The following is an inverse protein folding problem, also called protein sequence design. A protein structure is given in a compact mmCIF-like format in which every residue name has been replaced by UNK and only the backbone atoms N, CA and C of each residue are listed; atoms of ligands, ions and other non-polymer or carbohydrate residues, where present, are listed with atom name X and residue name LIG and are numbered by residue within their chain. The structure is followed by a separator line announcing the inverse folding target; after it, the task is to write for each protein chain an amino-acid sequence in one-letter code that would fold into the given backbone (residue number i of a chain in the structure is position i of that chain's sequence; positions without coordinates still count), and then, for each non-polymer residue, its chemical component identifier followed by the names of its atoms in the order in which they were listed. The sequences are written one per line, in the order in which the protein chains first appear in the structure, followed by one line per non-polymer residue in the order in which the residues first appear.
data_IF_991619683832
#
_entry.id   IF_991619683832
#
_cell.length_a   1.000
_cell.length_b   1.000
_cell.length_c   1.000
_cell.angle_alpha   90.00
_cell.angle_beta   90.00
_cell.angle_gamma   90.00
#
_symmetry.space_group_name_H-M   'P 1'
#
loop_
_entity.id
_entity.type
_entity.pdbx_description
1 polymer ?
#
# COMPACT_ATOMS: atom_id res chain seq x y z
N UNK A 1 -13.86 13.00 30.81
CA UNK A 1 -13.34 11.57 29.59
C UNK A 1 -14.58 11.56 28.89
N UNK A 2 -15.24 10.75 28.69
CA UNK A 2 -16.11 10.56 27.82
C UNK A 2 -17.15 11.75 26.39
N UNK A 3 -17.21 13.38 27.69
CA UNK A 3 -17.26 14.09 26.90
C UNK A 3 -16.57 14.62 26.25
N UNK A 4 -15.55 15.02 26.92
CA UNK A 4 -13.39 15.23 26.28
C UNK A 4 -13.29 14.49 24.70
N UNK A 5 -13.62 13.14 24.83
CA UNK A 5 -13.83 12.25 24.02
C UNK A 5 -14.52 12.55 22.60
N UNK A 6 -15.71 13.05 22.76
CA UNK A 6 -16.63 13.79 21.48
C UNK A 6 -15.85 14.71 21.10
N UNK A 7 -15.43 15.59 21.71
CA UNK A 7 -15.07 16.79 20.87
C UNK A 7 -13.61 16.90 20.10
N UNK A 8 -12.62 15.75 20.71
CA UNK A 8 -11.20 15.21 20.07
C UNK A 8 -11.40 14.49 18.81
N UNK A 9 -13.41 13.75 18.27
CA UNK A 9 -13.39 13.28 16.92
C UNK A 9 -12.84 14.09 15.95
N UNK A 10 -12.12 14.10 14.74
CA UNK A 10 -12.13 14.78 13.91
C UNK A 10 -13.46 14.93 13.49
N UNK A 11 -13.87 16.01 12.76
CA UNK A 11 -15.19 16.94 12.07
C UNK A 11 -13.96 16.50 10.54
N UNK A 12 -15.60 15.89 10.09
CA UNK A 12 -15.24 15.03 8.30
C UNK A 12 -15.64 16.76 7.53
N UNK A 13 -15.23 16.82 6.17
CA UNK A 13 -15.23 17.88 5.86
C UNK A 13 -14.17 17.91 4.26
N UNK A 14 -13.81 18.79 3.77
CA UNK A 14 -12.97 18.49 2.21
C UNK A 14 -11.45 17.56 3.06
N UNK A 15 -10.91 16.78 1.75
CA UNK A 15 -10.18 16.27 2.21
C UNK A 15 -8.92 16.71 3.25
N UNK A 16 -8.27 17.59 3.05
CA UNK A 16 -7.44 18.71 3.31
C UNK A 16 -7.92 19.09 4.57
N UNK A 17 -9.13 19.64 4.74
CA UNK A 17 -9.76 19.72 6.13
C UNK A 17 -9.95 18.84 7.03
N UNK A 18 -10.30 17.38 6.47
CA UNK A 18 -10.51 16.61 7.36
C UNK A 18 -8.66 16.02 7.78
N UNK A 19 -7.90 16.05 6.30
CA UNK A 19 -6.57 16.07 7.26
C UNK A 19 -6.07 16.56 8.25
N UNK A 20 -6.44 17.52 8.36
CA UNK A 20 -5.67 18.71 8.94
C UNK A 20 -6.72 18.60 10.66
N UNK A 21 -7.74 18.44 10.69
CA UNK A 21 -8.56 18.23 12.28
C UNK A 21 -8.00 16.52 12.11
N UNK A 22 -7.79 15.74 11.78
CA UNK A 22 -6.79 14.69 12.53
C UNK A 22 -5.48 15.17 13.39
N UNK A 23 -5.13 15.67 12.57
CA UNK A 23 -3.74 16.48 12.64
C UNK A 23 -3.68 16.99 14.34
N UNK A 24 -4.50 18.06 14.54
CA UNK A 24 -4.94 18.47 15.46
C UNK A 24 -5.73 17.70 16.51
N UNK A 25 -6.37 16.88 16.33
CA UNK A 25 -7.18 15.79 17.71
C UNK A 25 -6.26 14.80 18.16
N UNK A 26 -4.92 14.66 17.53
CA UNK A 26 -3.89 13.69 17.92
C UNK A 26 -3.63 14.00 19.33
N UNK A 27 -2.53 15.30 18.94
CA UNK A 27 -2.18 15.69 20.37
C UNK A 27 -2.83 15.39 21.46
N UNK A 28 -4.21 15.84 21.43
CA UNK A 28 -5.15 15.96 22.44
C UNK A 28 -5.80 15.13 23.08
N UNK A 29 -5.75 13.94 21.98
CA UNK A 29 -6.02 12.21 22.37
C UNK A 29 -5.29 11.78 23.36
N UNK A 30 -3.47 11.93 23.12
CA UNK A 30 -2.74 11.47 23.85
C UNK A 30 -2.77 12.14 25.26
N UNK A 31 -2.37 13.61 24.90
CA UNK A 31 -2.59 14.16 26.61
C UNK A 31 -3.59 13.97 27.40
N UNK A 32 -4.86 13.78 26.57
CA UNK A 32 -5.97 13.14 27.73
C UNK A 32 -5.69 12.12 28.27
N UNK A 33 -5.20 10.55 27.85
CA UNK A 33 -4.62 9.95 28.11
C UNK A 33 -3.70 9.61 28.80
N UNK A 34 -2.75 10.21 28.71
CA UNK A 34 -1.86 10.67 29.69
C UNK A 34 -2.34 11.44 30.99
N UNK A 35 -2.71 12.45 30.88
CA UNK A 35 -3.21 13.32 32.11
C UNK A 35 -4.10 12.39 33.24
N UNK A 36 -5.12 10.91 32.17
CA UNK A 36 -5.87 10.12 33.07
C UNK A 36 -5.07 9.32 34.02
N UNK A 37 -3.84 8.60 32.99
CA UNK A 37 -2.56 8.09 34.01
C UNK A 37 -2.49 8.58 35.20
N UNK A 38 -2.14 9.79 35.19
CA UNK A 38 -1.44 10.31 36.25
C UNK A 38 -2.26 10.88 37.22
N UNK A 39 -3.90 11.44 37.04
CA UNK A 39 -4.81 11.24 38.04
C UNK A 39 -5.18 9.69 38.65
N UNK A 40 -5.08 8.85 38.02
CA UNK A 40 -5.05 7.72 38.73
C UNK A 40 -4.14 7.43 39.77
N UNK A 41 -2.64 7.57 39.03
CA UNK A 41 -1.36 7.34 39.85
C UNK A 41 -2.11 7.93 41.31
N UNK A 42 -2.33 9.02 41.31
CA UNK A 42 -2.71 10.40 42.33
C UNK A 42 -3.75 10.18 43.03
N UNK A 43 -4.58 9.21 42.55
CA UNK A 43 -5.99 8.84 43.62
C UNK A 43 -5.89 7.46 43.72
N UNK A 44 -5.32 6.71 43.13
CA UNK A 44 -6.00 5.31 43.66
C UNK A 44 -4.34 4.51 44.29
N UNK A 45 -3.21 4.90 44.11
CA UNK A 45 -1.77 4.96 44.03
C UNK A 45 -1.42 3.93 42.77
N UNK A 46 -2.16 3.65 41.70
CA UNK A 46 -1.67 2.82 40.49
C UNK A 46 -2.54 1.25 41.06
N UNK A 47 -3.44 1.12 42.07
CA UNK A 47 -3.71 -0.19 42.07
C UNK A 47 -5.40 -0.08 41.34
N UNK A 48 -5.82 0.77 40.42
CA UNK A 48 -6.73 1.07 39.52
C UNK A 48 -6.26 0.66 38.43
N UNK A 49 -5.04 0.97 38.12
CA UNK A 49 -4.02 0.80 36.84
C UNK A 49 -4.66 -0.23 35.68
N UNK A 50 -4.55 -1.27 35.86
CA UNK A 50 -4.79 -2.28 35.00
C UNK A 50 -6.23 -2.43 34.18
N UNK A 51 -7.46 -1.83 35.27
CA UNK A 51 -8.39 -1.57 34.42
C UNK A 51 -8.67 0.16 33.80
N UNK A 52 -7.75 0.63 34.02
CA UNK A 52 -7.76 2.09 33.42
C UNK A 52 -7.05 1.67 31.69
N UNK A 53 -6.06 0.83 31.82
CA UNK A 53 -4.86 0.71 30.62
C UNK A 53 -5.96 -0.37 29.65
N UNK A 54 -7.04 -0.94 30.00
CA UNK A 54 -7.71 -1.91 28.76
C UNK A 54 -8.65 -0.58 28.73
N UNK A 55 -9.27 0.16 29.41
CA UNK A 55 -10.09 1.49 29.10
C UNK A 55 -9.12 2.34 27.80
N UNK A 56 -7.85 3.22 28.14
CA UNK A 56 -7.03 3.43 27.21
C UNK A 56 -6.90 2.62 25.84
N UNK A 57 -6.78 1.84 26.08
CA UNK A 57 -6.40 0.80 24.88
C UNK A 57 -7.76 0.40 23.85
N UNK A 58 -9.28 0.75 24.75
CA UNK A 58 -10.12 0.41 24.01
C UNK A 58 -10.49 2.06 23.08
N UNK A 59 -9.95 2.97 23.89
CA UNK A 59 -9.79 4.53 23.45
C UNK A 59 -9.24 4.20 22.31
N UNK A 60 -7.97 3.78 22.24
CA UNK A 60 -7.34 3.94 20.75
C UNK A 60 -7.81 3.17 19.99
N UNK A 61 -8.17 1.82 19.77
CA UNK A 61 -8.91 0.80 19.08
C UNK A 61 -10.03 1.79 18.40
N UNK A 62 -10.65 2.42 19.41
CA UNK A 62 -11.85 2.87 18.56
C UNK A 62 -11.83 4.56 17.63
N UNK A 63 -10.46 4.79 18.04
CA UNK A 63 -9.76 5.84 17.48
C UNK A 63 -9.46 5.53 15.94
N UNK A 64 -8.62 4.40 16.32
CA UNK A 64 -7.93 3.72 14.94
C UNK A 64 -9.13 3.44 13.67
N UNK A 65 -9.75 2.84 14.65
CA UNK A 65 -11.04 2.56 13.72
C UNK A 65 -12.27 3.57 12.98
N UNK A 66 -12.21 5.00 13.63
CA UNK A 66 -12.68 6.20 13.26
C UNK A 66 -11.70 7.01 12.13
N UNK A 67 -10.13 6.58 12.46
CA UNK A 67 -9.83 7.07 11.31
C UNK A 67 -9.63 6.23 9.89
N UNK A 68 -10.03 4.71 10.08
CA UNK A 68 -10.20 3.90 9.15
C UNK A 68 -11.76 4.47 8.35
N UNK A 69 -12.60 4.39 9.13
CA UNK A 69 -13.81 4.99 8.47
C UNK A 69 -13.15 6.54 8.01
N UNK A 70 -12.93 6.91 8.22
CA UNK A 70 -12.40 8.27 7.64
C UNK A 70 -12.04 8.28 6.31
N UNK A 71 -10.84 7.58 6.84
CA UNK A 71 -10.05 7.00 5.17
C UNK A 71 -11.21 6.10 3.88
N UNK A 72 -11.92 5.51 4.33
CA UNK A 72 -12.55 4.97 3.41
C UNK A 72 -14.24 5.97 3.22
N UNK A 73 -14.07 6.98 3.73
CA UNK A 73 -15.13 8.63 3.12
C UNK A 73 -14.16 9.15 2.33
N UNK A 74 -12.51 9.67 2.64
CA UNK A 74 -12.29 10.46 1.91
C UNK A 74 -11.83 9.75 0.24
N UNK A 75 -11.96 8.50 0.46
CA UNK A 75 -11.47 7.28 -0.92
C UNK A 75 -12.59 7.47 -1.49
N UNK A 76 -14.16 7.61 -1.17
CA UNK A 76 -15.39 7.83 -1.81
C UNK A 76 -15.03 9.20 -2.61
N UNK A 77 -14.99 10.39 -1.80
CA UNK A 77 -14.85 11.78 -2.62
C UNK A 77 -13.80 11.78 -3.61
N UNK A 78 -13.01 10.73 -3.22
CA UNK A 78 -11.63 10.74 -4.56
C UNK A 78 -12.34 10.01 -5.76
N UNK A 79 -13.03 9.39 -5.33
CA UNK A 79 -13.79 8.54 -6.62
C UNK A 79 -13.10 7.55 -8.01
N UNK A 80 -12.07 7.07 -7.01
CA UNK A 80 -11.16 6.44 -7.78
C UNK A 80 -11.28 5.13 -8.59
N UNK A 81 -12.98 4.43 -8.34
CA UNK A 81 -13.77 4.26 -9.13
C UNK A 81 -14.33 3.86 -10.64
N UNK A 82 -14.15 5.57 -10.73
CA UNK A 82 -15.51 5.75 -11.62
C UNK A 82 -14.41 6.27 -12.58
N UNK A 83 -13.88 6.19 -14.40
CA UNK A 83 -14.17 6.86 -14.89
C UNK A 83 -14.65 8.38 -15.28
N UNK A 84 -14.27 9.46 -15.22
CA UNK A 84 -14.93 10.56 -15.46
C UNK A 84 -14.64 10.86 -16.81
N UNK A 85 -16.20 10.50 -17.03
CA UNK A 85 -16.29 10.84 -19.19
C UNK A 85 -16.12 12.24 -19.10
N UNK A 86 -15.97 13.34 -18.26
CA UNK A 86 -16.16 14.72 -18.33
C UNK A 86 -15.49 15.79 -18.02
N UNK A 87 -14.16 15.31 -17.66
CA UNK A 87 -12.58 15.82 -17.26
C UNK A 87 -12.47 16.13 -18.57
N UNK A 88 -11.61 17.22 -18.84
CA UNK A 88 -10.38 17.28 -19.69
C UNK A 88 -8.97 17.19 -19.05
N UNK A 89 -8.25 16.78 -20.01
CA UNK A 89 -6.54 16.27 -19.35
C UNK A 89 -5.74 17.21 -18.42
N UNK A 90 -6.17 17.74 -18.63
CA UNK A 90 -5.53 19.37 -17.74
C UNK A 90 -6.42 19.08 -16.44
N UNK A 91 -7.28 19.13 -16.25
CA UNK A 91 -8.52 18.97 -14.70
C UNK A 91 -7.89 17.50 -14.15
N UNK A 92 -8.01 16.56 -14.83
CA UNK A 92 -7.65 15.58 -14.72
C UNK A 92 -6.40 15.02 -13.42
N UNK A 93 -5.43 15.76 -14.36
CA UNK A 93 -3.99 15.48 -13.40
C UNK A 93 -4.06 16.78 -12.75
N UNK A 94 -4.43 18.13 -12.43
CA UNK A 94 -4.44 18.58 -11.03
C UNK A 94 -5.19 18.13 -10.14
N UNK A 95 -6.43 17.09 -10.48
CA UNK A 95 -7.00 16.16 -9.90
C UNK A 95 -6.08 15.12 -9.07
N UNK A 96 -5.82 14.85 -9.89
CA UNK A 96 -5.45 13.46 -9.27
C UNK A 96 -4.00 13.75 -8.45
N UNK A 97 -3.25 14.84 -8.80
CA UNK A 97 -2.03 15.70 -8.01
C UNK A 97 -2.59 16.02 -6.46
N UNK A 98 -3.67 16.48 -6.27
CA UNK A 98 -4.25 17.01 -4.88
C UNK A 98 -4.94 15.91 -4.45
N UNK A 99 -5.51 14.76 -4.76
CA UNK A 99 -5.97 13.57 -4.17
C UNK A 99 -4.42 13.08 -3.47
N UNK A 100 -3.78 12.49 -4.66
CA UNK A 100 -2.17 12.21 -4.40
C UNK A 100 -1.59 12.78 -3.24
N UNK A 101 -1.61 13.79 -3.25
CA UNK A 101 -0.86 14.54 -2.01
C UNK A 101 -1.47 14.69 -0.81
N UNK A 102 -2.58 15.06 -0.56
CA UNK A 102 -3.19 14.14 0.52
C UNK A 102 -3.21 12.94 1.09
N UNK A 103 -3.56 12.01 0.17
CA UNK A 103 -3.29 10.39 0.53
C UNK A 103 -1.83 9.86 0.88
N UNK A 104 -0.91 10.94 0.56
CA UNK A 104 0.27 10.77 1.36
C UNK A 104 0.26 11.51 2.44
N UNK A 105 -0.55 12.87 2.50
CA UNK A 105 -0.12 13.47 3.93
C UNK A 105 -1.10 12.32 4.89
N UNK A 106 -2.05 12.03 4.69
CA UNK A 106 -2.56 11.21 5.75
C UNK A 106 -1.37 9.93 5.77
N UNK A 107 -0.55 9.30 5.07
CA UNK A 107 0.17 8.11 5.31
C UNK A 107 0.93 8.74 6.45
N UNK A 108 1.84 9.99 5.78
CA UNK A 108 2.46 10.44 7.06
C UNK A 108 1.76 10.63 8.60
N UNK A 109 0.45 11.10 8.37
CA UNK A 109 0.06 10.98 9.93
C UNK A 109 -0.45 9.90 10.72
N UNK A 110 -0.62 8.69 9.95
CA UNK A 110 -0.35 7.59 9.97
C UNK A 110 1.19 6.93 11.04
N UNK A 111 1.52 6.90 9.98
CA UNK A 111 3.02 6.71 10.58
C UNK A 111 3.42 7.54 11.88
N UNK A 112 2.73 9.23 12.01
CA UNK A 112 3.32 9.55 13.08
C UNK A 112 2.53 9.37 14.16
N UNK A 113 1.30 8.80 14.30
CA UNK A 113 0.11 7.97 15.64
C UNK A 113 0.85 6.61 15.63
N UNK A 114 1.37 5.84 15.03
CA UNK A 114 1.87 4.35 15.29
C UNK A 114 3.39 4.99 16.24
N UNK A 115 4.32 5.60 15.24
CA UNK A 115 5.33 6.22 16.28
C UNK A 115 4.90 6.80 17.97
N UNK A 116 4.05 7.42 17.67
CA UNK A 116 3.60 8.01 19.25
C UNK A 116 2.92 7.00 19.80
N UNK A 117 2.28 5.59 19.34
CA UNK A 117 1.56 5.25 20.16
C UNK A 117 2.67 3.96 20.86
N UNK A 118 3.96 3.66 19.95
CA UNK A 118 5.04 2.96 20.46
C UNK A 118 5.78 3.63 21.78
N UNK A 119 5.98 5.04 21.73
CA UNK A 119 6.74 5.70 22.47
C UNK A 119 5.81 6.14 23.90
N UNK A 120 4.30 6.60 23.85
CA UNK A 120 3.63 6.29 24.88
C UNK A 120 3.48 4.80 25.71
N UNK A 121 3.42 3.93 24.83
CA UNK A 121 3.57 2.59 25.46
C UNK A 121 4.72 2.46 26.56
N UNK A 122 5.65 2.83 26.07
CA UNK A 122 7.53 2.76 26.61
C UNK A 122 7.05 3.84 27.95
N UNK A 123 6.46 4.93 27.22
CA UNK A 123 6.04 6.08 28.52
C UNK A 123 4.92 5.46 29.72
N UNK A 124 4.35 4.59 29.17
CA UNK A 124 3.48 4.10 30.73
C UNK A 124 4.32 2.70 31.04
N UNK A 125 4.80 2.05 30.30
CA UNK A 125 5.50 0.77 30.97
C UNK A 125 6.54 1.67 32.02
N UNK A 126 7.32 2.92 32.05
CA UNK A 126 8.04 3.21 32.42
C UNK A 126 8.04 4.17 33.71
N UNK A 127 6.48 4.56 33.67
CA UNK A 127 5.60 4.74 34.54
C UNK A 127 4.88 4.05 35.71
N UNK A 128 4.75 2.93 35.28
CA UNK A 128 3.67 1.86 35.87
C UNK A 128 5.07 1.13 36.70
N UNK A 129 6.09 1.03 36.15
CA UNK A 129 7.50 0.28 36.82
C UNK A 129 7.86 0.73 38.34
N UNK A 130 7.44 3.00 38.00
CA UNK A 130 8.30 3.12 39.29
C UNK A 130 6.69 3.36 39.86
N UNK A 131 5.81 3.11 40.05
CA UNK A 131 4.83 2.82 40.93
C UNK A 131 5.03 2.04 41.72
N UNK A 132 5.81 0.92 40.89
CA UNK A 132 6.11 -0.25 42.08
C UNK A 132 6.28 -0.87 43.68
N UNK A 133 7.47 0.42 43.79
CA UNK A 133 7.76 0.48 45.12
C UNK A 133 6.45 0.97 46.16
N UNK A 134 5.52 1.71 45.56
CA UNK A 134 4.18 2.24 46.42
C UNK A 134 3.54 0.47 46.36
N UNK A 135 3.44 -0.09 45.84
CA UNK A 135 2.80 -1.42 45.38
C UNK A 135 3.19 -2.63 46.93
N UNK A 136 4.62 -3.26 46.45
CA UNK A 136 5.48 -3.44 47.87
C UNK A 136 5.70 -3.27 48.71
N UNK A 137 5.31 -1.62 49.10
CA UNK A 137 5.31 -1.24 50.65
C UNK A 137 4.11 -1.47 51.26
N UNK A 138 2.73 -1.29 50.07
CA UNK A 138 1.20 -1.62 50.31
C UNK A 138 1.19 -3.62 51.23
N UNK A 139 1.61 -4.22 49.85
CA UNK A 139 1.34 -5.68 50.22
C UNK A 139 2.18 -5.93 51.80
N UNK A 140 3.56 -5.37 52.32
CA UNK A 140 4.23 -5.49 53.55
C UNK A 140 3.31 -5.20 54.36
N UNK A 141 2.38 -4.06 54.18
CA UNK A 141 1.71 -3.74 55.19
C UNK A 141 0.08 -4.42 55.17
N UNK A 142 -0.23 -4.88 54.42
CA UNK A 142 -0.99 -6.07 54.41
C UNK A 142 -1.33 -8.08 54.92
N UNK A 143 0.32 -8.08 55.02
CA UNK A 143 0.97 -9.01 55.56
C UNK A 143 1.18 -9.02 57.07
N UNK A 144 1.25 -8.00 57.18
CA UNK A 144 1.51 -7.54 58.58
C UNK A 144 -0.12 -6.79 59.84
N UNK A 145 -0.75 -6.15 59.37
CA UNK A 145 -2.28 -6.07 60.24
C UNK A 145 -3.32 -7.00 59.46
N UNK A 146 -3.78 -7.67 60.83
CA UNK A 146 -5.13 -8.37 60.37
C UNK A 146 -6.41 -7.75 60.28
N UNK A 147 -5.73 -6.08 60.45
CA UNK A 147 -7.30 -5.33 60.62
C UNK A 147 -6.53 -3.63 59.88
N UNK A 148 -6.54 -3.61 58.67
CA UNK A 148 -5.95 -2.28 58.41
C UNK A 148 -6.78 -1.95 57.68
N UNK A 149 -7.41 -0.72 57.09
CA UNK A 149 -8.31 -0.70 55.58
C UNK A 149 -7.30 0.27 54.50
N UNK A 150 -6.48 -0.36 54.02
CA UNK A 150 -5.52 -0.46 53.31
C UNK A 150 -6.90 0.31 52.16
N UNK A 151 -6.93 1.31 51.55
CA UNK A 151 -8.27 1.68 51.12
C UNK A 151 -8.35 1.53 49.47
N UNK A 152 -7.06 0.85 49.17
CA UNK A 152 -7.14 1.21 47.43
C UNK A 152 -6.66 -0.41 46.92
N UNK A 153 -6.51 -1.61 48.36
CA UNK A 153 -6.08 -2.88 47.74
C UNK A 153 -7.19 -3.75 48.52
N UNK A 154 -8.53 -3.34 48.09
CA UNK A 154 -9.50 -4.25 48.03
C UNK A 154 -9.69 -5.59 48.74
N UNK A 155 -9.02 -6.33 47.87
CA UNK A 155 -9.22 -7.63 47.95
C UNK A 155 -7.63 -8.03 47.23
N UNK A 156 -7.41 -9.66 47.75
CA UNK A 156 -6.27 -10.36 48.21
C UNK A 156 -6.02 -10.95 46.62
N UNK A 157 -7.38 -11.27 46.02
CA UNK A 157 -7.25 -11.43 44.19
C UNK A 157 -7.00 -10.42 43.56
N UNK A 158 -7.42 -9.12 43.47
CA UNK A 158 -7.15 -7.91 42.83
C UNK A 158 -5.16 -7.50 43.48
N UNK A 159 -4.65 -7.56 44.55
CA UNK A 159 -3.45 -7.53 44.57
C UNK A 159 -2.85 -8.95 44.00
N UNK A 160 -3.25 -10.20 44.30
CA UNK A 160 -2.39 -10.88 42.90
C UNK A 160 -2.17 -11.06 41.79
N UNK A 161 -3.68 -10.23 40.77
CA UNK A 161 -3.45 -10.26 39.82
C UNK A 161 -2.63 -8.81 39.02
N UNK A 162 -2.66 -7.76 40.13
CA UNK A 162 -1.52 -6.81 40.31
C UNK A 162 -0.21 -7.28 40.01
N UNK A 163 0.19 -8.03 40.81
CA UNK A 163 1.74 -8.85 41.18
C UNK A 163 1.90 -9.57 40.12
N UNK A 164 0.80 -10.24 39.22
CA UNK A 164 1.04 -10.79 38.14
C UNK A 164 1.35 -9.79 37.09
N UNK A 165 0.90 -8.99 36.73
CA UNK A 165 0.68 -7.39 35.67
C UNK A 165 1.77 -6.86 36.06
N UNK A 166 2.00 -6.84 37.13
CA UNK A 166 4.03 -6.35 37.22
C UNK A 166 5.17 -7.01 36.77
N UNK A 167 4.66 -8.40 37.38
CA UNK A 167 5.96 -9.51 36.60
C UNK A 167 6.22 -9.45 35.15
N UNK A 168 4.63 -9.24 34.27
CA UNK A 168 4.63 -9.37 32.81
C UNK A 168 5.36 -7.89 32.04
N UNK A 169 4.89 -6.72 32.90
CA UNK A 169 5.76 -5.50 32.51
C UNK A 169 7.42 -5.58 32.78
N UNK A 170 7.97 -6.59 33.67
CA UNK A 170 9.32 -6.77 33.58
C UNK A 170 9.98 -7.69 32.00
N UNK A 171 9.17 -8.23 31.25
CA UNK A 171 9.65 -8.25 29.91
C UNK A 171 9.95 -7.53 28.99
N UNK A 172 10.18 -7.35 28.51
CA UNK A 172 10.93 -6.39 27.71
C UNK A 172 10.11 -6.34 26.32
N UNK A 173 9.53 -7.35 26.31
CA UNK A 173 8.92 -7.59 24.43
C UNK A 173 7.15 -7.45 25.66
N UNK A 174 6.85 -7.14 26.42
CA UNK A 174 5.65 -7.00 26.30
C UNK A 174 5.31 -5.21 26.23
N UNK A 175 4.03 -5.33 25.57
CA UNK A 175 3.47 -4.22 24.87
C UNK A 175 2.08 -3.55 25.84
N UNK A 176 1.81 -2.41 26.83
CA UNK A 176 0.59 -2.50 27.37
C UNK A 176 -0.84 -2.96 26.55
N UNK A 177 -0.63 -1.60 24.94
CA UNK A 177 -1.01 -1.42 24.10
C UNK A 177 -1.17 -2.68 23.08
N UNK A 178 -0.50 -3.87 23.74
CA UNK A 178 -0.46 -4.78 22.50
C UNK A 178 -1.71 -4.80 21.51
N UNK A 179 -3.21 -5.05 22.04
CA UNK A 179 -4.06 -4.31 21.33
C UNK A 179 -4.29 -4.01 19.86
N UNK A 180 -3.95 -2.78 20.08
CA UNK A 180 -3.70 -1.72 19.20
C UNK A 180 -2.65 -2.21 17.40
N UNK A 181 -2.40 -3.00 17.76
CA UNK A 181 -1.16 -3.59 16.71
C UNK A 181 -1.99 -3.47 14.85
N UNK A 182 -2.74 -4.50 15.53
CA UNK A 182 -3.51 -4.73 14.19
C UNK A 182 -4.50 -3.89 13.85
N UNK A 183 -5.25 -3.78 14.35
CA UNK A 183 -5.65 -2.45 13.62
C UNK A 183 -4.70 -1.30 13.44
N UNK A 184 -3.66 -0.60 13.88
CA UNK A 184 -3.12 0.63 13.18
C UNK A 184 -2.39 -0.38 12.07
N UNK A 185 -1.96 -1.64 11.81
CA UNK A 185 -1.13 -2.32 10.66
C UNK A 185 -2.43 -2.31 9.74
N UNK A 186 -3.42 -2.74 9.80
CA UNK A 186 -4.72 -2.67 8.59
C UNK A 186 -5.20 -0.87 8.19
N UNK A 187 -4.85 0.13 9.16
CA UNK A 187 -4.85 1.49 8.73
C UNK A 187 -3.54 1.91 8.04
N UNK A 188 -2.59 1.21 8.49
CA UNK A 188 -1.20 1.43 7.45
C UNK A 188 -1.72 0.69 5.79
N UNK A 189 -2.09 -0.40 6.05
CA UNK A 189 -1.91 -1.03 4.68
C UNK A 189 -3.25 -0.41 3.60
N UNK A 190 -4.13 0.21 4.21
CA UNK A 190 -5.37 0.61 3.71
C UNK A 190 -5.17 2.08 3.12
N UNK A 191 -3.98 2.40 4.05
CA UNK A 191 -3.32 3.95 3.62
C UNK A 191 -2.72 4.18 2.33
N UNK A 192 -2.14 2.75 2.42
CA UNK A 192 -0.93 2.67 1.30
C UNK A 192 -1.46 2.09 -0.08
N UNK A 193 -2.51 1.48 0.25
CA UNK A 193 -3.31 1.34 -0.81
C UNK A 193 -4.35 2.21 -1.76
N UNK A 194 -4.72 3.50 -0.71
CA UNK A 194 -4.73 4.23 -1.12
C UNK A 194 -3.75 5.42 -2.16
N UNK A 195 -3.12 5.30 -1.46
CA UNK A 195 -1.82 6.21 -2.33
C UNK A 195 -1.36 5.39 -3.62
N UNK A 196 -1.55 4.03 -3.85
CA UNK A 196 -1.08 3.42 -4.79
C UNK A 196 -2.29 3.53 -5.86
N UNK A 197 -3.35 3.23 -5.46
CA UNK A 197 -4.54 3.59 -6.11
C UNK A 197 -4.84 5.26 -6.84
N UNK A 198 -4.35 6.03 -5.63
CA UNK A 198 -4.33 7.62 -6.53
C UNK A 198 -3.48 7.53 -7.60
N UNK A 199 -2.14 7.15 -7.10
CA UNK A 199 -1.21 7.05 -8.19
C UNK A 199 -1.31 6.49 -9.95
N UNK A 200 -1.89 4.94 -9.33
CA UNK A 200 -2.39 4.16 -10.43
C UNK A 200 -3.55 4.36 -11.42
N UNK A 201 -4.81 5.47 -10.85
CA UNK A 201 -5.89 5.69 -11.62
C UNK A 201 -5.02 6.78 -13.01
N UNK A 202 -4.78 6.97 -12.46
CA UNK A 202 -4.51 8.41 -13.91
C UNK A 202 -3.88 7.09 -15.20
N UNK A 203 -3.49 6.38 -14.82
CA UNK A 203 -2.72 5.22 -15.94
C UNK A 203 -3.75 4.58 -16.15
N UNK A 204 -4.62 3.81 -15.88
CA UNK A 204 -5.51 3.22 -15.66
C UNK A 204 -6.59 4.01 -16.53
N UNK A 205 -6.85 4.88 -16.78
CA UNK A 205 -8.06 5.62 -17.56
C UNK A 205 -6.98 5.99 -19.23
N UNK A 206 -5.49 5.99 -19.03
CA UNK A 206 -4.41 6.65 -20.38
C UNK A 206 -4.52 4.91 -20.84
N UNK A 207 -4.52 3.91 -20.35
CA UNK A 207 -4.90 3.06 -20.92
C UNK A 207 -5.73 1.88 -20.96
N UNK A 208 -6.78 2.62 -20.37
CA UNK A 208 -8.14 1.91 -21.06
C UNK A 208 -8.92 2.21 -22.39
N UNK A 209 -8.52 3.07 -23.07
CA UNK A 209 -9.08 3.26 -24.58
C UNK A 209 -7.89 1.85 -25.83
N UNK A 210 -6.74 1.63 -25.39
CA UNK A 210 -6.15 0.99 -26.24
C UNK A 210 -6.31 -0.23 -26.29
N UNK A 211 -7.86 -1.17 -26.64
CA UNK A 211 -7.96 -2.18 -27.23
C UNK A 211 -8.98 -1.75 -28.35
N UNK A 212 -9.29 -0.66 -28.36
CA UNK A 212 -10.55 0.22 -29.16
C UNK A 212 -9.61 1.27 -29.99
N UNK A 213 -8.60 1.70 -30.17
CA UNK A 213 -7.54 2.47 -30.84
C UNK A 213 -7.77 1.82 -32.12
N UNK A 214 -7.81 2.99 -33.06
CA UNK A 214 -8.19 2.79 -34.56
C UNK A 214 -6.52 2.86 -35.49
N UNK A 215 -5.81 2.93 -34.63
CA UNK A 215 -4.35 3.03 -34.99
C UNK A 215 -3.68 1.88 -34.93
N UNK A 216 -4.40 0.70 -34.68
CA UNK A 216 -3.90 -0.59 -34.92
C UNK A 216 -4.58 -1.22 -35.98
N UNK A 217 -5.37 -0.94 -36.74
CA UNK A 217 -6.24 -1.67 -37.89
C UNK A 217 -5.61 -0.50 -39.01
N UNK A 218 -4.99 0.35 -38.59
CA UNK A 218 -4.59 1.44 -39.74
C UNK A 218 -3.65 1.03 -40.95
N UNK A 219 -3.97 0.85 -42.69
CA UNK A 219 -3.20 0.62 -43.01
C UNK A 219 -2.39 1.25 -44.20
N UNK A 220 -1.58 1.24 -44.25
CA UNK A 220 -0.61 2.16 -45.10
C UNK A 220 0.00 1.60 -46.50
N UNK A 221 -0.20 2.08 -47.45
CA UNK A 221 -0.53 1.40 -48.85
C UNK A 221 1.08 1.68 -49.24
N UNK A 222 2.55 2.77 -48.57
CA UNK A 222 3.76 3.15 -49.17
C UNK A 222 4.06 2.75 -47.49
N UNK A 223 5.40 1.93 -48.06
CA UNK A 223 6.85 2.01 -47.00
C UNK A 223 7.28 3.02 -46.00
N UNK A 224 6.63 3.33 -44.92
CA UNK A 224 7.11 4.55 -43.95
C UNK A 224 8.71 3.87 -43.48
N UNK A 225 9.53 4.72 -43.51
CA UNK A 225 10.65 4.78 -42.53
C UNK A 225 10.47 4.25 -41.13
N UNK A 226 11.24 3.75 -40.23
CA UNK A 226 11.36 3.68 -39.16
C UNK A 226 11.47 4.80 -38.19
N UNK A 227 12.16 5.79 -38.66
CA UNK A 227 11.98 6.76 -38.18
C UNK A 227 11.07 8.29 -38.15
N UNK A 228 9.89 7.68 -39.00
CA UNK A 228 8.62 8.52 -38.82
C UNK A 228 7.88 8.31 -37.74
N UNK A 229 8.24 7.05 -37.21
CA UNK A 229 7.29 6.76 -35.78
C UNK A 229 8.21 7.51 -34.88
N UNK A 230 6.73 8.13 -33.78
CA UNK A 230 6.78 8.76 -32.84
C UNK A 230 5.88 7.95 -32.17
N UNK A 231 6.36 7.88 -30.62
CA UNK A 231 5.73 7.32 -29.57
C UNK A 231 3.89 8.36 -29.36
N UNK A 232 3.08 7.55 -29.35
CA UNK A 232 1.59 8.14 -29.04
C UNK A 232 1.13 8.84 -27.73
N UNK A 233 0.46 9.68 -28.02
CA UNK A 233 0.12 10.82 -26.72
C UNK A 233 -0.30 10.10 -25.45
N UNK A 234 -1.30 9.06 -25.56
CA UNK A 234 -1.26 8.03 -24.12
C UNK A 234 0.23 7.49 -23.39
N UNK A 235 1.17 7.02 -24.03
CA UNK A 235 2.28 6.40 -23.59
C UNK A 235 3.23 7.74 -23.37
N UNK A 236 2.86 8.45 -23.65
CA UNK A 236 3.79 9.84 -23.41
C UNK A 236 3.00 10.61 -22.13
N UNK A 237 1.80 10.65 -21.84
CA UNK A 237 1.70 10.88 -20.89
C UNK A 237 1.66 9.92 -19.73
N UNK A 238 1.55 8.94 -19.72
CA UNK A 238 2.03 7.71 -18.68
C UNK A 238 3.39 7.93 -18.01
N UNK A 239 4.20 7.66 -19.07
CA UNK A 239 5.71 8.26 -19.00
C UNK A 239 6.07 9.46 -18.00
N UNK A 240 5.31 10.59 -18.58
CA UNK A 240 5.03 12.10 -17.75
C UNK A 240 4.94 11.91 -16.39
N UNK A 241 3.25 11.23 -16.03
CA UNK A 241 2.61 10.70 -14.78
C UNK A 241 3.73 10.46 -13.96
N UNK A 242 4.26 9.21 -14.73
CA UNK A 242 5.60 8.60 -13.30
C UNK A 242 6.52 9.41 -13.34
N UNK A 243 6.78 10.17 -13.96
CA UNK A 243 7.97 11.33 -13.47
C UNK A 243 7.46 12.20 -12.41
N UNK A 244 6.01 13.11 -13.01
CA UNK A 244 6.06 14.08 -12.23
C UNK A 244 5.72 12.93 -10.23
N UNK A 245 4.83 11.77 -10.65
CA UNK A 245 4.63 11.25 -9.35
C UNK A 245 5.74 10.55 -8.73
N UNK A 246 7.51 10.70 -9.48
CA UNK A 246 8.74 10.43 -8.94
C UNK A 246 9.01 11.60 -7.71
N UNK A 247 9.17 13.44 -8.93
CA UNK A 247 9.30 14.53 -7.85
C UNK A 247 8.52 14.35 -7.32
N UNK A 248 6.83 14.05 -6.93
CA UNK A 248 6.43 14.07 -5.43
C UNK A 248 7.17 13.55 -4.90
N UNK A 249 7.43 12.20 -4.91
CA UNK A 249 7.84 11.07 -3.82
C UNK A 249 8.96 11.38 -2.99
N UNK A 250 10.50 12.06 -4.12
CA UNK A 250 11.67 12.49 -3.04
C UNK A 250 11.88 13.06 -2.39
N UNK A 251 11.25 14.07 -2.03
CA UNK A 251 11.09 15.16 -0.65
C UNK A 251 10.52 13.62 0.52
N UNK A 252 9.93 12.48 0.31
CA UNK A 252 9.46 11.86 1.54
C UNK A 252 10.96 10.69 1.62
N UNK A 253 11.90 10.94 0.83
CA UNK A 253 13.20 9.76 0.90
C UNK A 253 13.56 9.66 2.37
N UNK A 254 14.01 10.82 2.92
CA UNK A 254 14.80 10.68 4.28
C UNK A 254 13.46 10.21 5.44
N UNK A 255 12.51 9.47 5.21
CA UNK A 255 11.47 9.35 6.15
C UNK A 255 11.03 7.95 6.07
N UNK A 256 11.94 7.24 6.73
CA UNK A 256 11.96 5.64 6.76
C UNK A 256 10.85 5.11 7.55
N UNK A 257 10.12 5.60 8.26
CA UNK A 257 8.76 5.44 8.79
C UNK A 257 7.29 5.02 7.97
N UNK A 258 7.65 5.84 6.86
CA UNK A 258 6.71 6.15 5.72
C UNK A 258 7.11 4.93 4.50
N UNK A 259 8.19 3.62 4.30
CA UNK A 259 8.43 2.88 3.85
C UNK A 259 7.29 1.59 3.69
N UNK A 260 7.55 0.96 2.20
CA UNK A 260 6.45 -0.28 2.58
C UNK A 260 7.24 -1.05 3.43
N UNK A 261 6.06 -1.90 3.99
CA UNK A 261 6.69 -2.64 4.98
C UNK A 261 6.57 -4.45 4.10
N UNK A 262 7.69 -5.00 3.88
CA UNK A 262 7.65 -6.22 3.07
C UNK A 262 6.34 -7.17 2.82
N UNK A 263 5.62 -6.71 3.93
CA UNK A 263 4.79 -7.55 3.77
C UNK A 263 3.35 -7.00 2.94
N UNK A 264 3.26 -5.60 2.96
CA UNK A 264 2.56 -5.02 1.92
C UNK A 264 2.85 -4.39 0.89
N UNK A 265 4.17 -5.16 0.06
CA UNK A 265 4.64 -5.42 -0.85
C UNK A 265 3.49 -6.00 -2.04
N UNK A 266 3.45 -7.42 -1.40
CA UNK A 266 2.82 -8.73 -1.86
C UNK A 266 1.35 -8.21 -2.65
N UNK A 267 0.56 -7.35 -1.71
CA UNK A 267 -0.82 -7.35 -2.09
C UNK A 267 -1.33 -5.87 -3.39
N UNK A 268 -0.09 -5.20 -3.93
CA UNK A 268 -0.23 -4.43 -4.65
C UNK A 268 -0.45 -5.27 -6.45
N UNK A 269 0.52 -6.69 -6.64
CA UNK A 269 0.50 -7.18 -7.78
C UNK A 269 -0.80 -8.09 -8.07
N UNK A 270 -2.36 -7.74 -7.29
CA UNK A 270 -3.26 -8.63 -7.35
C UNK A 270 -3.87 -7.93 -8.58
N UNK A 271 -3.80 -8.23 -10.08
CA UNK A 271 -4.64 -8.44 -11.05
C UNK A 271 -4.31 -9.93 -11.48
N UNK A 272 -5.77 -10.68 -11.43
CA UNK A 272 -5.78 -11.76 -11.80
C UNK A 272 -4.83 -12.03 -12.70
N UNK A 273 -3.67 -12.96 -12.93
CA UNK A 273 -3.37 -13.48 -14.06
C UNK A 273 -4.39 -14.43 -15.15
N UNK A 274 -4.78 -13.21 -16.31
CA UNK A 274 -5.40 -14.52 -16.83
C UNK A 274 -5.07 -15.52 -18.08
N UNK A 275 -4.38 -16.59 -17.54
CA UNK A 275 -4.34 -17.55 -17.89
C UNK A 275 -5.03 -18.73 -17.49
N UNK A 276 -5.93 -19.08 -18.11
CA UNK A 276 -6.58 -20.54 -17.84
C UNK A 276 -5.90 -22.01 -17.18
N UNK A 277 -5.07 -22.46 -15.97
CA UNK A 277 -4.58 -23.55 -15.89
C UNK A 277 -5.76 -24.68 -15.56
N UNK A 278 -5.72 -25.51 -16.96
CA UNK A 278 -6.63 -26.88 -17.24
C UNK A 278 -5.96 -27.89 -16.02
N UNK A 279 -6.14 -28.07 -14.95
CA UNK A 279 -6.17 -29.17 -14.01
C UNK A 279 -6.51 -30.25 -14.31
N UNK A 280 -5.64 -30.99 -14.81
CA UNK A 280 -5.78 -32.71 -15.54
C UNK A 280 -4.82 -33.30 -14.37
N UNK A 281 -5.12 -34.10 -13.24
CA UNK A 281 -4.93 -35.07 -12.00
C UNK A 281 -3.95 -36.27 -13.05
N UNK A 282 -3.04 -36.33 -12.91
CA UNK A 282 -2.48 -38.03 -13.11
C UNK A 282 -1.28 -38.52 -12.63
N UNK A 283 -1.37 -38.78 -11.46
CA UNK A 283 -0.70 -39.88 -10.54
C UNK A 283 0.67 -40.67 -11.31
N UNK A 284 1.86 -40.09 -11.08
CA UNK A 284 2.68 -41.38 -11.04
C UNK A 284 4.16 -40.56 -10.55
N UNK A 285 4.88 -41.24 -9.62
CA UNK A 285 5.86 -41.87 -8.59
C UNK A 285 6.94 -40.39 -8.25
N UNK A 286 7.75 -40.61 -7.77
CA UNK A 286 8.90 -39.39 -7.42
C UNK A 286 9.90 -39.41 -8.38
N UNK A 287 10.42 -37.90 -8.94
CA UNK A 287 11.60 -37.42 -9.32
C UNK A 287 11.84 -36.27 -9.04
N UNK A 288 12.62 -35.72 -8.38
CA UNK A 288 12.77 -34.59 -8.00
C UNK A 288 12.10 -32.76 -8.94
N UNK A 289 11.75 -32.30 -8.35
CA UNK A 289 11.12 -31.10 -8.78
C UNK A 289 12.49 -29.70 -8.77
N UNK A 290 13.17 -29.48 -9.64
CA UNK A 290 13.75 -29.09 -9.83
C UNK A 290 13.80 -27.62 -9.22
N UNK A 291 14.25 -26.98 -8.33
CA UNK A 291 14.40 -25.75 -7.56
C UNK A 291 13.85 -24.52 -8.04
N UNK A 292 12.92 -24.06 -8.97
CA UNK A 292 12.77 -23.00 -9.87
C UNK A 292 11.57 -21.94 -9.90
N UNK A 293 11.03 -22.00 -8.26
CA UNK A 293 10.03 -21.34 -7.94
C UNK A 293 10.14 -20.51 -6.73
N UNK A 294 11.70 -20.54 -6.10
CA UNK A 294 12.04 -19.69 -5.05
C UNK A 294 13.09 -18.51 -5.53
N UNK A 295 13.35 -18.51 -6.82
CA UNK A 295 14.44 -17.20 -7.01
C UNK A 295 13.68 -15.96 -7.06
N UNK A 296 12.58 -15.83 -7.64
CA UNK A 296 11.55 -14.45 -7.71
C UNK A 296 11.88 -13.47 -6.45
N UNK A 297 12.38 -14.07 -5.40
CA UNK A 297 12.24 -13.21 -3.91
C UNK A 297 13.41 -12.44 -3.74
N UNK A 298 14.55 -12.98 -3.92
CA UNK A 298 15.71 -12.37 -3.76
C UNK A 298 16.73 -11.36 -4.47
N UNK A 299 16.29 -10.22 -5.54
CA UNK A 299 16.96 -9.43 -6.16
C UNK A 299 15.55 -7.91 -6.17
N UNK A 300 15.45 -7.80 -5.01
CA UNK A 300 14.97 -6.31 -4.40
C UNK A 300 15.98 -5.26 -3.31
N UNK A 301 16.77 -5.08 -3.78
CA UNK A 301 17.96 -4.94 -2.67
C UNK A 301 18.75 -3.93 -3.11
N UNK A 302 18.55 -3.39 -4.45
CA UNK A 302 19.09 -1.89 -4.97
C UNK A 302 17.98 -0.55 -4.77
N UNK A 303 17.17 -0.60 -4.59
CA UNK A 303 16.34 0.00 -4.41
C UNK A 303 16.29 1.22 -2.78
N UNK A 304 17.36 1.75 -2.86
CA UNK A 304 17.29 2.96 -1.63
C UNK A 304 16.96 4.11 -1.37
N UNK A 305 15.32 4.13 -1.10
CA UNK A 305 14.29 4.86 -1.15
C UNK A 305 13.28 4.93 -1.33
N UNK A 306 12.65 5.78 -0.23
CA UNK A 306 11.06 5.71 -0.51
C UNK A 306 10.20 5.46 -1.95
N UNK A 307 11.17 6.92 -2.34
CA UNK A 307 10.36 6.78 -3.87
C UNK A 307 10.87 5.70 -4.84
N UNK A 308 11.61 5.44 -5.19
CA UNK A 308 11.94 4.21 -5.43
C UNK A 308 11.36 2.95 -5.28
N UNK A 309 11.17 2.33 -4.17
CA UNK A 309 10.23 1.60 -3.99
C UNK A 309 8.54 1.68 -4.50
N UNK A 310 8.40 2.89 -4.52
CA UNK A 310 7.04 3.11 -4.92
C UNK A 310 6.49 3.13 -6.50
N UNK A 311 7.91 3.89 -6.95
CA UNK A 311 8.22 3.91 -8.26
C UNK A 311 8.12 2.46 -8.74
N UNK A 312 9.08 1.65 -7.99
CA UNK A 312 9.32 0.06 -8.65
C UNK A 312 7.46 -0.50 -8.83
N UNK A 313 6.72 0.19 -7.53
CA UNK A 313 5.27 -0.84 -7.65
C UNK A 313 4.34 -0.43 -8.52
N UNK A 314 4.58 1.15 -8.89
CA UNK A 314 3.25 1.31 -9.78
C UNK A 314 3.85 1.51 -11.25
N UNK A 315 5.51 1.02 -11.28
CA UNK A 315 6.12 1.06 -12.72
C UNK A 315 5.51 -0.69 -13.19
N UNK A 316 5.86 -1.62 -12.11
CA UNK A 316 5.40 -2.94 -11.95
C UNK A 316 3.67 -3.31 -12.45
N UNK A 317 2.96 -2.63 -11.80
CA UNK A 317 1.58 -2.69 -12.03
C UNK A 317 0.82 -2.11 -13.92
N UNK A 318 1.83 -0.74 -13.74
CA UNK A 318 1.85 -0.16 -15.31
C UNK A 318 1.73 -1.35 -16.71
N UNK A 319 2.98 -1.98 -16.17
CA UNK A 319 3.44 -2.71 -17.29
C UNK A 319 2.51 -4.29 -17.55
N UNK A 320 1.82 -4.30 -16.31
CA UNK A 320 0.87 -5.68 -16.11
C UNK A 320 -0.19 -5.53 -16.91
N UNK A 321 -1.00 -3.94 -16.45
CA UNK A 321 -2.09 -3.40 -17.17
C UNK A 321 -1.86 -3.07 -18.52
N UNK A 322 -0.79 -2.55 -19.07
CA UNK A 322 -0.19 -2.59 -20.30
C UNK A 322 -0.32 -3.62 -21.40
N UNK A 323 0.11 -4.97 -20.50
CA UNK A 323 0.36 -6.03 -21.61
C UNK A 323 -1.19 -6.73 -21.31
N UNK A 324 -1.60 -6.14 -20.29
CA UNK A 324 -3.34 -6.98 -20.56
C UNK A 324 -3.88 -6.35 -21.60
N UNK A 325 -3.99 -4.76 -22.03
CA UNK A 325 -4.75 -4.26 -22.63
C UNK A 325 -4.41 -4.42 -23.94
N UNK A 326 -3.05 -4.49 -24.43
CA UNK A 326 -1.93 -5.14 -25.44
C UNK A 326 -2.82 -6.62 -25.94
N UNK A 327 -3.31 -7.54 -24.78
CA UNK A 327 -4.48 -8.82 -24.95
C UNK A 327 -5.27 -8.42 -25.49
N UNK A 328 -6.32 -7.32 -25.46
CA UNK A 328 -7.73 -7.18 -25.34
C UNK A 328 -7.79 -6.87 -27.20
N UNK A 329 -6.62 -6.52 -27.62
CA UNK A 329 -6.71 -5.39 -28.72
C UNK A 329 -7.04 -6.68 -30.30
N UNK A 330 -7.71 -6.67 -30.57
CA UNK A 330 -8.73 -7.86 -31.50
C UNK A 330 -7.73 -8.03 -32.66
N UNK A 331 -6.88 -7.30 -33.54
CA UNK A 331 -6.29 -7.17 -34.25
C UNK A 331 -5.20 -6.47 -34.69
N UNK A 332 -4.07 -6.66 -35.07
CA UNK A 332 -3.19 -5.31 -35.30
C UNK A 332 -2.67 -5.34 -37.04
N UNK A 333 -2.13 -4.50 -37.55
CA UNK A 333 -2.03 -4.21 -39.25
C UNK A 333 -0.66 -4.20 -38.68
N UNK A 334 0.49 -4.19 -40.35
CA UNK A 334 1.83 -4.01 -39.81
C UNK A 334 2.24 -2.81 -39.54
N UNK A 335 1.35 -1.73 -39.69
CA UNK A 335 1.47 -0.33 -39.37
C UNK A 335 1.32 -0.66 -37.74
N UNK A 336 0.19 -0.95 -37.13
CA UNK A 336 -0.37 -0.67 -35.59
C UNK A 336 0.62 -1.63 -35.10
N UNK A 337 1.02 -2.39 -35.23
CA UNK A 337 1.91 -3.72 -34.95
C UNK A 337 3.66 -3.00 -34.00
N UNK A 338 4.44 -2.28 -35.44
CA UNK A 338 5.17 -1.43 -35.37
C UNK A 338 5.07 -0.16 -34.73
N UNK A 339 3.93 0.62 -34.64
CA UNK A 339 3.71 1.42 -33.61
C UNK A 339 3.37 1.37 -32.21
N UNK A 340 2.69 0.29 -31.99
CA UNK A 340 2.50 -0.31 -31.07
C UNK A 340 3.94 -1.00 -30.37
N UNK A 341 4.79 -1.57 -31.01
CA UNK A 341 6.43 -2.08 -30.77
C UNK A 341 6.73 -0.38 -30.03
N UNK A 342 6.91 0.43 -30.54
CA UNK A 342 7.82 1.71 -30.54
C UNK A 342 7.15 2.39 -29.21
N UNK A 343 5.42 2.54 -28.90
CA UNK A 343 5.05 2.87 -28.03
C UNK A 343 5.68 2.32 -26.68
N UNK A 344 5.58 0.87 -26.89
CA UNK A 344 6.52 -0.51 -26.04
C UNK A 344 7.58 0.43 -25.57
N UNK A 345 8.69 0.31 -26.41
CA UNK A 345 9.98 0.83 -26.19
C UNK A 345 10.30 2.15 -25.25
N UNK A 346 9.47 2.83 -25.71
CA UNK A 346 9.15 4.43 -25.26
C UNK A 346 9.09 3.74 -23.88
N UNK A 347 7.87 3.20 -22.74
CA UNK A 347 7.81 3.20 -21.55
C UNK A 347 8.82 2.22 -21.11
N UNK A 348 9.56 1.23 -21.37
CA UNK A 348 10.42 0.39 -21.15
C UNK A 348 11.74 0.99 -20.76
N UNK A 349 12.38 2.60 -21.76
CA UNK A 349 13.14 2.90 -21.37
C UNK A 349 13.17 3.99 -20.37
N UNK A 350 11.98 4.97 -20.37
CA UNK A 350 11.46 5.31 -19.10
C UNK A 350 11.96 4.61 -17.90
N UNK A 351 11.50 3.64 -17.44
CA UNK A 351 11.14 2.42 -16.54
C UNK A 351 12.89 2.44 -16.46
N UNK A 352 13.60 2.04 -17.02
CA UNK A 352 15.05 1.52 -17.14
C UNK A 352 15.61 2.96 -16.73
N UNK A 353 15.42 4.30 -17.19
CA UNK A 353 16.30 5.06 -16.73
C UNK A 353 15.78 5.30 -14.97
N UNK A 354 14.65 4.60 -14.26
CA UNK A 354 13.91 4.95 -13.07
C UNK A 354 14.84 3.70 -12.41
N UNK A 355 15.26 3.29 -13.03
CA UNK A 355 16.23 1.30 -12.81
C UNK A 355 15.37 0.36 -12.42
N UNK A 356 13.53 0.22 -13.11
CA UNK A 356 13.33 -0.27 -13.02
C UNK A 356 13.77 -1.76 -14.04
N UNK A 357 13.71 -2.66 -13.61
CA UNK A 357 13.69 -3.56 -14.68
C UNK A 357 12.46 -3.88 -15.63
N UNK A 358 13.20 -4.24 -16.99
CA UNK A 358 11.51 -4.46 -18.04
C UNK A 358 11.10 -5.90 -17.58
N UNK A 359 9.51 -6.03 -17.60
CA UNK A 359 8.74 -7.33 -17.42
C UNK A 359 8.96 -8.02 -18.87
N UNK A 360 9.44 -9.57 -18.62
CA UNK A 360 10.02 -10.10 -19.85
C UNK A 360 8.59 -9.91 -20.62
N UNK A 361 7.33 -10.18 -20.23
CA UNK A 361 6.52 -10.55 -21.31
C UNK A 361 6.40 -9.37 -21.96
N UNK A 362 5.99 -7.86 -21.39
CA UNK A 362 6.51 -6.53 -22.63
C UNK A 362 7.17 -6.74 -23.45
N UNK A 363 8.79 -6.89 -22.86
CA UNK A 363 9.83 -7.24 -23.47
C UNK A 363 9.64 -7.94 -25.04
N UNK A 364 9.65 -9.02 -24.85
CA UNK A 364 9.29 -9.80 -25.69
C UNK A 364 8.12 -10.04 -26.64
N UNK A 365 6.70 -9.19 -26.39
CA UNK A 365 5.59 -8.37 -27.10
C UNK A 365 6.39 -7.78 -27.73
N UNK A 366 7.22 -6.59 -27.70
CA UNK A 366 7.64 -5.39 -27.98
C UNK A 366 8.55 -5.71 -29.40
N UNK A 367 9.30 -7.03 -28.90
CA UNK A 367 10.49 -7.50 -29.93
C UNK A 367 9.60 -8.13 -30.74
N UNK A 368 8.40 -9.10 -30.68
CA UNK A 368 7.47 -9.67 -31.81
C UNK A 368 7.13 -9.08 -32.95
N UNK A 369 6.35 -7.44 -32.13
CA UNK A 369 5.83 -6.36 -32.92
C UNK A 369 6.70 -5.79 -33.72
N UNK A 370 7.90 -5.71 -33.90
CA UNK A 370 8.92 -5.10 -34.73
C UNK A 370 9.09 -5.70 -36.11
N UNK A 371 8.37 -6.84 -36.09
CA UNK A 371 8.98 -8.08 -37.42
C UNK A 371 8.15 -7.37 -37.91
N UNK A 372 8.92 -7.55 -38.86
CA UNK A 372 7.89 -6.83 -40.45
C UNK A 372 7.35 -7.48 -41.41
N UNK A 373 7.96 -8.99 -41.25
CA UNK A 373 7.85 -10.22 -42.63
C UNK A 373 6.94 -11.13 -41.93
N UNK A 374 6.04 -11.72 -42.04
CA UNK A 374 5.52 -13.00 -42.06
C UNK A 374 6.33 -14.58 -41.81
N UNK A 375 7.41 -14.09 -43.13
CA UNK A 375 8.43 -15.04 -43.18
C UNK A 375 9.67 -15.59 -42.13
N UNK A 376 9.99 -14.13 -41.83
CA UNK A 376 10.82 -13.98 -40.19
C UNK A 376 10.13 -14.41 -39.15
N UNK A 377 8.91 -14.41 -39.12
CA UNK A 377 8.12 -14.98 -37.75
C UNK A 377 7.77 -16.26 -37.74
N UNK A 378 7.46 -16.52 -38.95
CA UNK A 378 7.43 -17.90 -38.84
C UNK A 378 8.58 -19.18 -38.54
N UNK A 379 10.02 -18.49 -38.50
CA UNK A 379 10.90 -18.95 -38.17
C UNK A 379 11.63 -18.77 -36.82
N UNK A 380 10.27 -18.60 -35.85
CA UNK A 380 10.45 -18.13 -34.51
C UNK A 380 9.95 -19.11 -33.62
N UNK A 381 10.66 -19.70 -32.84
CA UNK A 381 10.02 -20.95 -31.77
C UNK A 381 8.48 -20.61 -31.28
N UNK A 382 7.82 -21.85 -31.33
CA UNK A 382 6.33 -21.68 -31.04
C UNK A 382 6.18 -21.77 -29.44
N UNK A 383 5.85 -20.38 -29.01
CA UNK A 383 5.29 -20.09 -27.78
C UNK A 383 4.04 -19.13 -27.64
N UNK A 384 3.56 -18.58 -26.35
CA UNK A 384 2.23 -18.14 -26.34
C UNK A 384 2.03 -17.11 -26.97
N UNK A 385 2.95 -15.99 -26.74
CA UNK A 385 3.00 -14.77 -26.97
C UNK A 385 3.12 -15.11 -29.06
N UNK A 386 3.80 -16.02 -29.20
CA UNK A 386 4.29 -15.75 -30.91
C UNK A 386 2.86 -16.43 -30.96
N UNK A 387 2.28 -16.94 -30.91
CA UNK A 387 1.23 -17.25 -31.72
C UNK A 387 -0.15 -16.44 -31.20
N UNK A 388 -0.03 -16.35 -30.01
CA UNK A 388 -1.59 -14.60 -29.66
C UNK A 388 -1.23 -13.49 -30.63
N UNK A 389 0.49 -13.44 -30.56
CA UNK A 389 0.58 -12.13 -31.52
C UNK A 389 0.46 -12.42 -32.88
N UNK A 390 0.85 -13.54 -33.28
CA UNK A 390 0.58 -13.98 -34.75
C UNK A 390 -0.85 -13.89 -35.11
N UNK A 391 -1.64 -14.64 -34.06
CA UNK A 391 -3.06 -14.48 -34.55
C UNK A 391 -3.48 -12.99 -34.85
N UNK A 392 -3.29 -12.09 -33.99
CA UNK A 392 -3.73 -10.55 -34.05
C UNK A 392 -3.05 -10.39 -35.18
N UNK A 393 -1.95 -10.44 -35.85
CA UNK A 393 -1.83 -9.98 -37.22
C UNK A 393 -1.95 -11.02 -37.79
N UNK A 394 -2.90 -11.38 -37.84
CA UNK A 394 -3.78 -12.48 -39.16
C UNK A 394 -2.56 -13.46 -39.59
N UNK A 395 -1.03 -13.80 -39.36
CA UNK A 395 0.17 -14.69 -39.39
C UNK A 395 -0.40 -15.97 -38.85
N UNK A 396 -0.79 -15.94 -37.62
CA UNK A 396 -1.06 -17.41 -37.29
C UNK A 396 -1.40 -18.51 -38.24
N UNK A 397 -0.65 -19.71 -38.38
CA UNK A 397 -1.29 -20.88 -39.27
C UNK A 397 -2.62 -20.68 -38.47
N UNK A 398 -3.74 -21.04 -39.91
CA UNK A 398 -4.93 -21.39 -39.63
C UNK A 398 -5.55 -22.96 -39.19
N UNK A 399 -5.30 -23.29 -37.84
CA UNK A 399 -6.02 -24.43 -37.12
C UNK A 399 -6.47 -24.35 -36.02
N UNK A 400 -7.74 -24.80 -36.55
CA UNK A 400 -9.55 -24.50 -35.80
C UNK A 400 -9.05 -24.98 -34.10
#
# INVERSE_FOLDING_TARGET
MQQELEDIKPVLGDFMDTTSNIVNSIPKLFLLCDKSVDRCIVFTDGTEMQDLMELIRGIFKNYLSLLNETLKHLRGIANLEIVPLNKTDDQFHDWGESYFQGALKFLEIINSIISRLENFDQQLKIKFLNCRHIFTSGLKEIRSLKDVNSFHLTTLEKAQALFSYFHKLDDVAYTILSGTHDEYTSLLSNAQLFVFDSMFFYIKQKLHPIPTMKEWVYEIKTQIPEFSFSPQVYVKLVVEHLLVMRQLLEPYDSNEAMYLDSSSSVHFVTTKSAVPEQEEEMDIGEVSVPLAQKEAVEEANDSEGFASQWIVAIARATMALYSEKIFQIDSLSSYGAFQLSVDINHLLHVLEVFGVKADPTLGQMATLLKIQTKDEYSKLPPNILTSVIGRKRGWGDGTK
#
